data_IF_540844851301
#
_entry.id   IF_540844851301
#
_cell.length_a   1.000
_cell.length_b   1.000
_cell.length_c   1.000
_cell.angle_alpha   90.00
_cell.angle_beta   90.00
_cell.angle_gamma   90.00
#
_symmetry.space_group_name_H-M   'P 1'
#
loop_
_entity.id
_entity.type
_entity.pdbx_description
1 polymer ?
#
# COMPACT_ATOMS: atom_id res chain seq x y z
N UNK A 1 15.13 -4.20 -5.77
CA UNK A 1 13.72 -4.01 -5.28
C UNK A 1 13.27 -4.80 -4.14
N UNK A 2 12.81 -4.48 -3.22
CA UNK A 2 11.82 -5.65 -2.57
C UNK A 2 10.45 -5.33 -2.26
N UNK A 3 9.89 -7.22 -1.79
CA UNK A 3 7.99 -6.57 -1.61
C UNK A 3 7.88 -5.75 -0.11
N UNK A 4 7.36 -5.10 -0.01
CA UNK A 4 7.06 -4.26 1.35
C UNK A 4 6.02 -4.65 1.72
N UNK A 5 5.12 -4.17 0.88
CA UNK A 5 3.87 -4.73 1.48
C UNK A 5 3.23 -5.35 0.34
N UNK A 6 1.70 -5.63 0.97
CA UNK A 6 0.59 -6.10 -0.07
C UNK A 6 -0.54 -5.63 0.70
N UNK A 7 -1.53 -4.41 -0.26
CA UNK A 7 -2.39 -3.71 0.35
C UNK A 7 -3.90 -3.89 -0.06
N UNK A 8 -4.69 -3.99 1.17
CA UNK A 8 -5.60 -4.70 1.47
C UNK A 8 -6.74 -3.63 1.58
N UNK A 9 -7.68 -3.21 1.03
CA UNK A 9 -9.04 -2.56 0.59
C UNK A 9 -10.11 -2.99 1.70
N UNK A 10 -10.52 -3.22 2.65
CA UNK A 10 -11.51 -3.76 3.46
C UNK A 10 -12.46 -2.73 3.69
N UNK A 11 -13.49 -2.90 4.24
CA UNK A 11 -14.63 -2.30 4.88
C UNK A 11 -14.93 -1.78 5.86
N UNK A 12 -14.45 -2.33 6.70
CA UNK A 12 -14.42 -2.12 8.46
C UNK A 12 -12.58 -2.41 8.72
N UNK A 13 -12.20 -1.91 9.05
CA UNK A 13 -10.58 -1.83 9.60
C UNK A 13 -10.36 -2.75 10.73
N UNK A 14 -11.20 -2.39 11.66
CA UNK A 14 -10.64 -2.92 12.83
C UNK A 14 -11.38 -4.31 12.88
N UNK A 15 -12.90 -4.67 12.37
CA UNK A 15 -13.07 -5.72 12.18
C UNK A 15 -12.06 -6.78 11.38
N UNK A 16 -11.41 -6.40 10.23
CA UNK A 16 -10.67 -7.33 9.58
C UNK A 16 -9.21 -7.11 10.32
N UNK A 17 -8.84 -6.33 10.98
CA UNK A 17 -7.43 -6.11 12.20
C UNK A 17 -8.07 -7.75 12.76
N UNK A 18 -8.83 -7.77 13.04
CA UNK A 18 -8.84 -8.69 14.60
C UNK A 18 -9.08 -10.37 13.91
N UNK A 19 -9.46 -10.01 12.29
CA UNK A 19 -9.94 -11.39 12.42
C UNK A 19 -8.35 -12.16 11.62
N UNK A 20 -7.65 -11.11 10.84
CA UNK A 20 -6.47 -10.92 10.40
C UNK A 20 -5.42 -11.74 11.94
N UNK A 21 -5.82 -11.30 12.82
CA UNK A 21 -4.59 -11.24 14.45
C UNK A 21 -5.18 -12.73 14.59
N UNK A 22 -6.55 -12.63 14.07
CA UNK A 22 -7.19 -14.13 15.18
C UNK A 22 -6.55 -15.25 13.96
N UNK A 23 -7.15 -15.69 12.97
CA UNK A 23 -7.20 -16.51 12.00
C UNK A 23 -5.69 -16.82 11.16
N UNK A 24 -4.56 -15.71 10.91
CA UNK A 24 -3.68 -15.66 10.40
C UNK A 24 -2.26 -15.70 11.71
N UNK A 25 -2.52 -15.18 12.67
CA UNK A 25 -1.83 -14.68 14.19
C UNK A 25 -0.91 -14.18 13.86
N UNK A 26 -1.02 -12.96 12.91
CA UNK A 26 -0.38 -11.25 12.28
C UNK A 26 -0.24 -10.81 14.05
N UNK A 27 0.69 -9.94 14.14
CA UNK A 27 0.63 -8.87 14.68
C UNK A 27 0.55 -7.84 14.26
N UNK A 28 0.14 -6.66 14.98
CA UNK A 28 -0.07 -4.93 14.58
C UNK A 28 1.33 -4.86 14.64
N UNK A 29 1.36 -4.07 14.01
CA UNK A 29 2.86 -2.90 13.39
C UNK A 29 2.56 -1.80 13.80
N UNK A 30 1.30 -1.70 13.37
CA UNK A 30 1.05 -0.13 13.58
C UNK A 30 -0.18 0.40 14.33
N UNK A 31 -0.59 1.19 15.42
CA UNK A 31 -2.54 1.79 15.37
C UNK A 31 -2.57 2.04 13.56
N UNK A 32 -4.11 2.70 13.75
CA UNK A 32 -4.50 3.02 12.78
C UNK A 32 -4.32 4.63 12.52
N UNK A 33 -3.87 4.44 11.26
CA UNK A 33 -2.74 6.09 10.85
C UNK A 33 -4.42 6.72 10.12
N UNK A 34 -4.34 7.63 9.99
CA UNK A 34 -4.86 8.99 9.40
C UNK A 34 -4.47 9.42 8.21
N UNK A 35 -5.14 9.01 6.79
CA UNK A 35 -4.10 9.88 6.06
C UNK A 35 -5.17 10.57 4.74
N UNK A 36 -5.37 11.81 5.64
CA UNK A 36 -6.40 12.77 4.52
C UNK A 36 -6.14 13.14 3.53
N UNK A 37 -4.73 12.96 2.45
CA UNK A 37 -4.50 13.07 1.33
C UNK A 37 -5.13 11.88 0.44
N UNK A 38 -5.22 10.87 0.83
CA UNK A 38 -5.88 10.04 0.14
C UNK A 38 -7.53 10.03 0.14
N UNK A 39 -7.60 10.33 1.47
CA UNK A 39 -8.94 10.04 2.26
C UNK A 39 -9.53 8.36 2.84
N UNK A 40 -7.79 8.12 3.17
CA UNK A 40 -8.32 6.65 4.06
C UNK A 40 -7.58 6.77 5.22
N UNK A 41 -8.17 5.65 6.02
CA UNK A 41 -7.53 5.19 7.03
C UNK A 41 -6.63 3.64 6.84
N UNK A 42 -5.73 3.70 7.63
CA UNK A 42 -4.36 2.84 7.11
C UNK A 42 -3.46 1.49 8.26
N UNK A 43 -3.75 0.78 8.58
CA UNK A 43 -2.33 0.24 9.25
C UNK A 43 -1.99 -1.13 8.94
N UNK A 44 -0.85 -1.48 9.71
CA UNK A 44 0.32 -2.19 9.03
C UNK A 44 0.09 -3.53 10.17
N UNK A 45 0.68 -4.82 9.46
CA UNK A 45 0.31 -5.97 9.95
C UNK A 45 1.42 -7.19 9.54
N UNK A 46 2.26 -7.87 11.00
CA UNK A 46 3.24 -8.58 10.70
C UNK A 46 2.84 -9.65 9.94
N UNK A 47 2.83 -10.23 8.87
CA UNK A 47 2.66 -11.66 8.34
C UNK A 47 3.23 -12.70 9.28
N UNK A 48 3.97 -12.38 10.19
CA UNK A 48 4.39 -13.76 11.37
C UNK A 48 6.23 -14.09 11.35
N UNK A 49 7.07 -14.36 9.98
CA UNK A 49 7.93 -14.68 10.38
C UNK A 49 9.14 -13.74 9.18
N UNK A 50 9.87 -12.56 10.14
CA UNK A 50 10.88 -11.88 10.06
C UNK A 50 10.08 -10.63 9.53
N UNK A 51 10.16 -9.64 8.64
CA UNK A 51 10.21 -8.56 8.62
C UNK A 51 8.86 -8.23 7.54
N UNK A 52 8.98 -9.14 6.71
CA UNK A 52 8.52 -8.71 5.11
C UNK A 52 8.08 -10.07 4.49
N UNK A 53 7.05 -10.04 3.57
CA UNK A 53 6.19 -8.73 3.51
C UNK A 53 5.13 -8.27 4.65
N UNK A 54 4.85 -7.05 4.27
CA UNK A 54 4.09 -6.80 5.31
C UNK A 54 2.36 -6.89 4.87
N UNK A 55 1.26 -6.50 5.28
CA UNK A 55 -0.39 -6.63 5.11
C UNK A 55 -0.52 -4.84 5.42
N UNK A 56 -0.85 -4.63 4.44
CA UNK A 56 -1.83 -3.09 4.85
C UNK A 56 -2.77 -3.29 4.62
N UNK A 57 -3.93 -2.68 6.03
CA UNK A 57 -5.13 -2.51 5.75
C UNK A 57 -6.05 -1.17 5.17
N UNK A 58 -6.69 -0.70 4.48
CA UNK A 58 -7.11 0.15 3.74
C UNK A 58 -8.48 0.37 3.85
N UNK A 59 -8.94 1.38 4.48
CA UNK A 59 -10.48 1.68 4.50
C UNK A 59 -10.65 3.24 3.89
N UNK A 60 -11.67 3.44 2.93
CA UNK A 60 -12.31 4.64 2.86
C UNK A 60 -12.41 5.39 4.19
N UNK A 61 -12.45 6.90 4.95
CA UNK A 61 -12.48 7.81 5.53
C UNK A 61 -13.48 8.78 5.02
N UNK A 62 -13.78 8.73 3.90
CA UNK A 62 -14.75 9.28 2.85
C UNK A 62 -15.18 9.37 1.60
N UNK A 63 -16.60 9.65 1.44
CA UNK A 63 -16.94 9.22 0.13
C UNK A 63 -16.24 9.59 -1.03
N UNK A 64 -15.45 10.18 -1.26
CA UNK A 64 -14.57 10.80 -2.16
C UNK A 64 -12.98 10.13 -2.12
N UNK A 65 -12.96 9.48 -0.99
CA UNK A 65 -11.74 8.54 -0.98
C UNK A 65 -11.08 7.65 -2.70
N UNK A 66 -10.05 7.71 -2.52
CA UNK A 66 -9.41 6.89 -3.73
C UNK A 66 -9.75 5.39 -4.10
N UNK A 67 -9.68 5.08 -2.76
CA UNK A 67 -10.14 3.28 -3.06
C UNK A 67 -12.01 3.12 -2.76
N UNK A 68 -12.61 4.41 -2.62
CA UNK A 68 -14.25 3.72 -2.40
C UNK A 68 -14.60 3.30 -3.78
N UNK A 69 -14.35 3.57 -4.81
CA UNK A 69 -14.81 2.83 -6.21
C UNK A 69 -14.20 1.15 -6.22
N UNK A 70 -13.12 1.07 -5.88
CA UNK A 70 -12.39 -0.16 -5.44
C UNK A 70 -13.19 -0.89 -4.92
N UNK A 71 -13.69 -0.39 -3.33
CA UNK A 71 -14.39 -1.29 -2.46
C UNK A 71 -15.31 -1.56 -3.14
N UNK A 72 -16.72 -0.24 -3.42
CA UNK A 72 -17.74 -0.78 -4.30
C UNK A 72 -17.89 -1.68 -5.40
N UNK A 73 -16.95 -1.57 -6.07
CA UNK A 73 -16.98 -2.57 -7.38
C UNK A 73 -16.71 -4.01 -7.24
N UNK A 74 -15.56 -4.23 -5.84
CA UNK A 74 -15.07 -6.07 -5.81
C UNK A 74 -15.33 -6.15 -4.27
N UNK A 75 -16.09 -5.20 -3.49
CA UNK A 75 -16.15 -5.82 -2.09
C UNK A 75 -15.04 -5.94 -1.25
N UNK A 76 -14.22 -5.25 -1.79
CA UNK A 76 -12.67 -5.07 -1.09
C UNK A 76 -11.75 -6.54 -1.23
N UNK A 77 -10.38 -6.79 -1.30
CA UNK A 77 -9.31 -7.32 -1.23
C UNK A 77 -8.21 -6.79 -2.14
N UNK A 78 -7.28 -7.32 -2.42
CA UNK A 78 -6.55 -6.93 -2.71
C UNK A 78 -6.58 -5.92 -3.80
N UNK A 79 -5.92 -4.64 -3.60
CA UNK A 79 -5.46 -3.45 -4.26
C UNK A 79 -4.04 -3.03 -4.93
N UNK A 80 -3.25 -3.30 -3.93
CA UNK A 80 -2.01 -3.49 -5.06
C UNK A 80 -0.88 -4.04 -3.83
N UNK A 81 0.52 -3.97 -4.95
CA UNK A 81 1.50 -4.18 -3.99
C UNK A 81 2.70 -3.16 -3.93
N UNK A 82 3.16 -3.32 -3.05
CA UNK A 82 4.20 -2.12 -2.68
C UNK A 82 5.80 -2.46 -2.97
N UNK A 83 6.51 -1.92 -3.39
CA UNK A 83 7.73 -2.39 -3.40
C UNK A 83 8.83 -1.11 -3.19
N UNK A 84 10.05 -1.28 -2.25
CA UNK A 84 10.97 -0.68 -1.77
C UNK A 84 11.93 -0.45 -2.89
N UNK A 85 12.48 0.47 -3.40
CA UNK A 85 13.69 0.64 -4.41
C UNK A 85 14.89 1.77 -3.78
N UNK A 86 15.96 1.02 -4.52
CA UNK A 86 17.36 1.89 -3.69
C UNK A 86 16.99 3.31 -4.61
N UNK A 87 16.80 3.49 -5.71
CA UNK A 87 16.33 5.20 -6.13
C UNK A 87 15.02 5.12 -6.79
N UNK A 88 14.38 5.61 -6.29
CA UNK A 88 12.73 6.01 -7.01
C UNK A 88 13.25 6.37 -8.54
N UNK A 89 13.40 7.37 -9.10
CA UNK A 89 13.82 7.82 -10.54
C UNK A 89 14.50 6.48 -11.24
N UNK A 90 15.25 6.39 -10.47
CA UNK A 90 16.08 4.74 -11.80
C UNK A 90 15.01 4.15 -11.68
N UNK A 91 14.01 3.44 -10.84
CA UNK A 91 13.02 2.38 -10.97
C UNK A 91 12.15 2.99 -11.78
N UNK A 92 11.52 4.28 -11.86
CA UNK A 92 10.67 5.26 -12.30
C UNK A 92 11.24 4.37 -14.19
N UNK A 93 11.85 5.26 -14.28
CA UNK A 93 12.36 4.74 -15.72
C UNK A 93 12.63 3.39 -16.41
N UNK A 94 13.09 2.81 -15.37
CA UNK A 94 12.89 1.14 -15.55
C UNK A 94 11.53 0.47 -15.70
N UNK A 95 10.79 0.98 -14.70
CA UNK A 95 9.04 0.42 -15.35
C UNK A 95 8.67 1.01 -16.76
N UNK A 96 8.90 2.41 -16.71
CA UNK A 96 8.30 3.14 -18.12
C UNK A 96 8.99 2.14 -19.08
N UNK A 97 10.30 1.93 -18.98
CA UNK A 97 11.10 1.24 -20.25
C UNK A 97 10.40 -0.10 -20.91
N UNK A 98 9.55 -0.58 -19.64
CA UNK A 98 8.87 -1.79 -19.73
C UNK A 98 7.51 -1.84 -20.16
N UNK A 99 6.99 -0.85 -19.64
CA UNK A 99 5.59 -0.71 -20.78
C UNK A 99 4.39 0.25 -19.98
N UNK A 100 5.11 0.21 -18.52
CA UNK A 100 4.11 0.93 -16.88
C UNK A 100 4.27 1.91 -17.32
N UNK A 101 2.55 2.56 -16.34
CA UNK A 101 1.76 3.86 -16.62
C UNK A 101 2.35 4.32 -15.36
N UNK A 102 3.26 5.39 -15.49
CA UNK A 102 3.46 6.22 -14.16
C UNK A 102 1.90 6.82 -13.89
N UNK A 103 1.37 6.84 -12.46
CA UNK A 103 0.60 8.10 -12.28
C UNK A 103 0.73 8.53 -10.91
N UNK A 104 0.37 9.82 -11.53
CA UNK A 104 0.59 10.89 -10.96
C UNK A 104 2.24 11.05 -11.11
N UNK A 105 2.69 12.18 -9.65
CA UNK A 105 3.52 12.86 -9.56
C UNK A 105 4.82 11.86 -7.77
N UNK A 106 5.77 12.13 -7.68
CA UNK A 106 6.32 11.46 -6.57
C UNK A 106 5.72 12.67 -5.21
N UNK A 107 5.38 11.83 -4.61
CA UNK A 107 4.85 12.37 -3.25
C UNK A 107 5.52 11.89 -1.53
N UNK A 108 5.28 12.08 -0.69
CA UNK A 108 5.83 11.37 0.24
C UNK A 108 4.69 11.03 1.09
N UNK A 109 5.27 9.55 0.93
CA UNK A 109 4.15 8.61 2.09
C UNK A 109 4.19 8.79 3.36
N UNK A 110 2.53 9.03 3.51
CA UNK A 110 2.40 9.31 4.85
C UNK A 110 2.47 8.21 5.90
N UNK A 111 2.21 6.82 5.61
CA UNK A 111 2.67 5.77 5.95
C UNK A 111 4.05 5.18 5.84
N UNK A 112 5.15 5.61 5.71
CA UNK A 112 6.53 5.21 5.09
C UNK A 112 7.48 6.78 5.61
N UNK A 113 7.34 6.55 6.70
CA UNK A 113 7.97 8.12 7.53
C UNK A 113 7.94 8.97 6.27
N UNK A 114 6.82 9.52 5.55
CA UNK A 114 7.70 10.70 4.43
C UNK A 114 8.45 10.81 3.38
N UNK A 115 9.01 8.95 3.14
CA UNK A 115 9.80 9.14 2.51
C UNK A 115 8.93 9.48 0.58
N UNK A 116 9.87 9.25 -0.45
CA UNK A 116 9.14 9.55 -1.36
C UNK A 116 8.52 8.35 -2.22
N UNK A 117 7.43 8.24 -2.35
CA UNK A 117 6.71 7.10 -3.14
C UNK A 117 5.80 7.90 -4.58
N UNK A 118 5.58 6.85 -5.60
CA UNK A 118 5.03 6.89 -6.46
C UNK A 118 4.26 5.63 -6.95
N UNK A 119 2.76 6.24 -7.96
CA UNK A 119 1.96 5.06 -8.32
C UNK A 119 2.06 4.56 -9.49
N UNK A 120 2.37 3.70 -10.12
CA UNK A 120 2.19 2.86 -11.21
C UNK A 120 1.49 2.12 -11.53
N UNK A 121 1.03 2.03 -13.21
CA UNK A 121 0.13 0.72 -13.59
C UNK A 121 0.92 -0.23 -14.33
N UNK A 122 1.14 -1.76 -14.25
CA UNK A 122 2.00 -1.86 -15.47
C UNK A 122 1.16 -3.04 -16.27
N UNK A 123 1.58 -3.27 -17.26
CA UNK A 123 0.86 -4.29 -18.27
C UNK A 123 0.38 -5.14 -18.16
N UNK A 124 0.52 -5.95 -17.07
CA UNK A 124 -0.14 -7.43 -16.32
C UNK A 124 -1.68 -6.41 -15.47
N UNK A 125 -1.51 -5.53 -15.46
CA UNK A 125 -2.85 -4.78 -14.96
C UNK A 125 -2.47 -5.00 -13.43
N UNK A 126 -1.51 -4.79 -12.84
CA UNK A 126 -1.09 -4.66 -11.37
C UNK A 126 -0.94 -3.01 -10.90
N UNK A 127 -1.52 -2.92 -9.92
CA UNK A 127 -1.67 -1.46 -9.27
C UNK A 127 -0.34 -1.47 -8.49
N UNK A 128 0.78 -0.90 -9.08
CA UNK A 128 1.97 -0.66 -8.01
C UNK A 128 2.54 0.41 -7.37
N UNK A 129 2.89 0.69 -6.06
CA UNK A 129 3.51 1.75 -5.00
C UNK A 129 4.77 1.37 -5.22
N UNK A 130 6.00 2.14 -5.70
CA UNK A 130 7.70 2.40 -5.63
C UNK A 130 7.45 2.79 -4.02
N UNK A 131 8.79 2.82 -3.41
CA UNK A 131 8.96 3.70 -1.94
C UNK A 131 10.33 3.60 -2.16
N UNK A 132 10.53 4.84 -1.90
CA UNK A 132 12.19 5.46 -1.79
C UNK A 132 12.92 4.64 -0.85
N UNK A 133 13.85 3.01 -0.55
CA UNK A 133 14.81 3.23 0.44
C UNK A 133 15.03 4.28 1.33
N UNK A 134 14.91 4.33 2.54
CA UNK A 134 15.44 5.01 3.61
C UNK A 134 17.04 4.83 3.38
N UNK A 135 18.14 5.58 3.75
CA UNK A 135 19.26 5.67 3.98
C UNK A 135 19.56 5.48 5.88
N UNK A 136 19.88 4.29 5.95
CA UNK A 136 19.65 4.17 7.35
C UNK A 136 21.41 3.33 8.17
#
# INVERSE_FOLDING_TARGET
MRLDHIGFVVKDIEKYRDYYIKTFCCKSLSGIIDEPAHGVKIMFLETGYGNMPMIELITPSSKNSKVTGFLDKTGGGIHHLAYEVPDIYEAIEHFKSLGALILGDIVPGAGHNNTPTVWLYTPQKSLVELIQKQDG
#
